data_IF_096679436186
#
_entry.id   IF_096679436186
#
_cell.length_a   1.000
_cell.length_b   1.000
_cell.length_c   1.000
_cell.angle_alpha   90.00
_cell.angle_beta   90.00
_cell.angle_gamma   90.00
#
_symmetry.space_group_name_H-M   'P 1'
#
loop_
_entity.id
_entity.type
_entity.pdbx_description
1 polymer ?
#
# COMPACT_ATOMS: atom_id res chain seq x y z
N UNK A 1 -11.27 30.35 -37.17
CA UNK A 1 -11.77 29.66 -35.78
C UNK A 1 -11.46 28.51 -35.74
N UNK A 2 -10.93 28.53 -34.35
CA UNK A 2 -10.95 26.78 -33.85
C UNK A 2 -10.43 26.83 -32.44
N UNK A 3 -11.54 26.62 -32.06
CA UNK A 3 -12.50 26.65 -30.49
C UNK A 3 -11.47 25.28 -29.75
N UNK A 4 -10.24 26.03 -28.70
CA UNK A 4 -9.79 25.01 -28.05
C UNK A 4 -10.55 24.90 -27.00
N UNK A 5 -11.23 23.35 -27.08
CA UNK A 5 -11.93 22.80 -26.59
C UNK A 5 -11.31 23.17 -24.94
N UNK A 6 -11.55 23.85 -23.85
CA UNK A 6 -10.77 23.73 -22.62
C UNK A 6 -11.65 22.61 -22.06
N UNK A 7 -10.50 21.41 -21.71
CA UNK A 7 -11.20 20.37 -21.10
C UNK A 7 -10.82 21.32 -19.40
N UNK A 8 -12.61 21.23 -19.37
CA UNK A 8 -12.85 21.23 -18.01
C UNK A 8 -12.34 19.89 -16.83
N UNK A 9 -11.81 19.93 -16.17
CA UNK A 9 -11.28 18.45 -15.48
C UNK A 9 -11.78 19.01 -14.22
N UNK A 10 -13.23 18.91 -13.94
CA UNK A 10 -14.06 19.26 -12.73
C UNK A 10 -14.72 17.93 -12.14
N UNK A 11 -14.52 16.63 -12.35
CA UNK A 11 -15.15 15.91 -11.84
C UNK A 11 -13.69 14.31 -11.48
N UNK A 12 -13.56 13.91 -10.54
CA UNK A 12 -12.82 12.70 -9.69
C UNK A 12 -13.50 11.28 -9.82
N UNK A 13 -13.28 10.49 -10.84
CA UNK A 13 -13.66 9.31 -10.51
C UNK A 13 -12.56 8.46 -10.28
N UNK A 14 -12.98 7.32 -9.76
CA UNK A 14 -12.28 6.03 -9.22
C UNK A 14 -13.19 4.60 -9.55
N UNK A 15 -12.30 3.68 -9.83
CA UNK A 15 -13.23 2.67 -10.38
C UNK A 15 -12.82 1.12 -9.07
N UNK A 16 -13.48 0.24 -8.43
CA UNK A 16 -13.23 -0.89 -7.78
C UNK A 16 -13.88 -2.28 -8.38
N UNK A 17 -13.50 -3.30 -8.56
CA UNK A 17 -13.85 -4.41 -8.85
C UNK A 17 -14.16 -4.65 -7.55
N UNK A 18 -15.42 -5.63 -7.50
CA UNK A 18 -15.43 -6.38 -5.96
C UNK A 18 -16.85 -7.03 -5.81
N UNK A 19 -16.61 -8.54 -5.83
CA UNK A 19 -17.52 -9.29 -5.94
C UNK A 19 -18.47 -9.08 -7.13
N UNK A 20 -17.40 -9.23 -7.93
CA UNK A 20 -18.16 -9.37 -9.65
C UNK A 20 -18.85 -8.51 -10.05
N UNK A 21 -18.70 -6.73 -9.52
CA UNK A 21 -19.28 -6.00 -9.64
C UNK A 21 -18.10 -4.41 -9.95
N UNK A 22 -18.42 -3.98 -10.73
CA UNK A 22 -17.52 -2.94 -10.91
C UNK A 22 -18.41 -1.51 -10.51
N UNK A 23 -17.67 -1.11 -9.28
CA UNK A 23 -18.36 0.44 -8.35
C UNK A 23 -17.42 1.06 -9.04
N UNK A 24 -18.08 2.77 -9.29
CA UNK A 24 -17.57 3.89 -10.17
C UNK A 24 -17.85 4.59 -8.64
N UNK A 25 -16.99 5.22 -8.02
CA UNK A 25 -17.12 6.54 -7.11
C UNK A 25 -16.84 7.94 -7.89
N UNK A 26 -17.84 8.81 -7.75
CA UNK A 26 -17.58 9.75 -8.82
C UNK A 26 -17.92 10.97 -7.46
N UNK A 27 -17.10 11.95 -7.37
CA UNK A 27 -16.96 12.80 -6.42
C UNK A 27 -17.62 13.55 -7.31
N UNK A 28 -18.94 14.75 -6.90
CA UNK A 28 -19.26 15.93 -7.70
C UNK A 28 -18.95 17.44 -6.50
N UNK A 29 -18.37 17.99 -7.13
CA UNK A 29 -17.94 19.27 -6.48
C UNK A 29 -19.01 20.28 -6.19
N UNK A 30 -19.61 21.02 -5.25
CA UNK A 30 -20.84 21.68 -5.14
C UNK A 30 -20.29 22.92 -5.86
N UNK A 31 -21.55 23.69 -6.30
CA UNK A 31 -20.90 24.72 -7.01
C UNK A 31 -21.12 26.36 -6.42
N UNK A 32 -19.88 26.43 -6.69
CA UNK A 32 -19.78 27.77 -5.86
C UNK A 32 -20.01 28.66 -7.14
N UNK A 33 -21.70 29.04 -6.88
CA UNK A 33 -22.76 30.00 -7.74
C UNK A 33 -23.21 31.10 -7.11
N UNK A 34 -22.78 32.48 -7.45
CA UNK A 34 -22.82 33.59 -6.84
C UNK A 34 -24.37 33.43 -7.11
N UNK A 35 -25.61 33.15 -7.42
CA UNK A 35 -27.11 33.27 -8.01
C UNK A 35 -27.48 32.00 -8.26
N UNK A 36 -27.18 30.87 -7.29
CA UNK A 36 -28.25 29.70 -7.20
C UNK A 36 -27.89 28.87 -5.47
N UNK A 37 -28.96 27.78 -5.16
CA UNK A 37 -29.10 27.25 -4.34
C UNK A 37 -27.33 26.18 -4.44
N UNK A 38 -25.95 26.65 -3.26
CA UNK A 38 -24.79 26.17 -3.57
C UNK A 38 -25.45 24.31 -3.04
N UNK A 39 -24.87 23.93 -4.57
CA UNK A 39 -24.84 22.49 -4.88
C UNK A 39 -23.83 21.87 -3.60
N UNK A 40 -24.61 20.72 -2.56
CA UNK A 40 -24.12 19.90 -1.62
C UNK A 40 -23.08 19.00 -2.73
N UNK A 41 -21.66 19.26 -1.97
CA UNK A 41 -20.46 18.37 -2.72
C UNK A 41 -20.97 17.03 -2.01
N UNK A 42 -20.71 15.79 -2.70
CA UNK A 42 -20.87 14.73 -2.46
C UNK A 42 -20.13 13.18 -3.60
N UNK A 43 -20.94 12.73 -2.64
CA UNK A 43 -19.95 11.65 -3.40
C UNK A 43 -20.94 10.70 -4.16
N UNK A 44 -21.40 10.41 -5.32
CA UNK A 44 -22.27 9.11 -6.22
C UNK A 44 -21.30 8.31 -6.36
N UNK A 45 -21.99 6.98 -6.16
CA UNK A 45 -21.90 5.77 -6.55
C UNK A 45 -22.82 5.08 -7.25
N UNK A 46 -22.15 3.89 -8.12
CA UNK A 46 -22.55 3.46 -9.50
C UNK A 46 -22.24 1.45 -9.19
N UNK A 47 -23.17 0.81 -8.92
CA UNK A 47 -22.70 -0.60 -9.05
C UNK A 47 -23.10 -1.03 -10.40
N UNK A 48 -22.00 -1.41 -11.47
CA UNK A 48 -22.46 -1.67 -12.50
C UNK A 48 -22.16 -3.48 -12.42
N UNK A 49 -22.29 -4.58 -13.30
CA UNK A 49 -22.33 -5.66 -13.63
C UNK A 49 -22.36 -5.97 -14.75
N UNK A 50 -21.70 -6.75 -15.34
CA UNK A 50 -21.29 -7.26 -17.02
C UNK A 50 -22.74 -8.50 -17.40
N UNK A 51 -23.60 -7.39 -18.24
CA UNK A 51 -24.61 -8.21 -18.81
C UNK A 51 -24.29 -9.25 -19.86
N UNK A 52 -24.24 -10.63 -19.77
CA UNK A 52 -23.42 -11.54 -20.84
C UNK A 52 -24.14 -11.46 -22.37
N UNK A 53 -25.88 -11.40 -22.02
CA UNK A 53 -27.12 -11.08 -23.50
C UNK A 53 -26.42 -9.95 -24.20
N UNK A 54 -26.67 -8.30 -23.26
CA UNK A 54 -25.99 -7.59 -24.25
C UNK A 54 -24.47 -7.01 -24.31
N UNK A 55 -23.85 -7.73 -23.97
CA UNK A 55 -22.44 -7.73 -23.76
C UNK A 55 -22.09 -6.27 -23.23
N UNK A 56 -22.69 -5.77 -22.43
CA UNK A 56 -22.08 -4.33 -21.93
C UNK A 56 -22.29 -4.56 -20.01
N UNK A 57 -21.69 -3.47 -19.85
CA UNK A 57 -22.00 -3.09 -17.99
C UNK A 57 -23.54 -2.13 -18.36
N UNK A 58 -24.12 -3.32 -17.18
CA UNK A 58 -25.35 -2.77 -16.86
C UNK A 58 -25.48 -2.40 -15.26
N UNK A 59 -25.72 -1.02 -15.13
CA UNK A 59 -26.09 -0.24 -14.02
C UNK A 59 -27.17 -0.99 -12.96
N UNK A 60 -26.86 -1.82 -11.88
CA UNK A 60 -27.70 -2.27 -11.71
C UNK A 60 -28.12 -1.24 -9.89
N UNK A 61 -27.57 -0.47 -9.43
CA UNK A 61 -27.71 0.32 -8.34
C UNK A 61 -27.01 1.81 -8.34
N UNK A 62 -27.08 2.58 -7.63
CA UNK A 62 -27.02 4.05 -7.43
C UNK A 62 -26.87 3.89 -6.01
N UNK A 63 -26.26 5.11 -5.24
CA UNK A 63 -26.05 5.58 -4.15
C UNK A 63 -25.45 6.79 -4.15
N UNK A 64 -25.76 8.14 -3.04
CA UNK A 64 -25.59 9.27 -2.58
C UNK A 64 -24.80 9.24 -0.99
N UNK A 65 -23.18 10.02 -0.71
CA UNK A 65 -23.05 10.40 0.18
C UNK A 65 -22.98 11.80 -0.05
N UNK A 66 -24.00 12.60 1.10
CA UNK A 66 -23.60 14.30 1.37
C UNK A 66 -22.44 14.14 2.22
N UNK A 67 -21.26 15.19 1.62
CA UNK A 67 -20.52 15.61 1.99
C UNK A 67 -20.39 17.36 3.09
N UNK A 68 -20.90 17.04 4.62
CA UNK A 68 -21.29 18.31 5.01
C UNK A 68 -20.35 19.36 5.67
N UNK A 69 -19.25 19.35 4.32
CA UNK A 69 -18.12 20.16 4.63
C UNK A 69 -17.94 21.40 3.69
N UNK A 70 -18.12 22.80 4.73
CA UNK A 70 -18.63 23.46 3.64
C UNK A 70 -17.33 24.25 2.93
N UNK A 71 -17.23 24.92 1.63
CA UNK A 71 -15.89 25.02 0.92
C UNK A 71 -14.56 24.43 1.11
N UNK A 72 -14.69 22.86 0.98
CA UNK A 72 -13.74 22.31 0.81
C UNK A 72 -13.02 21.59 -0.51
N UNK A 73 -12.12 21.77 -0.45
CA UNK A 73 -11.33 21.05 -1.95
C UNK A 73 -11.21 19.40 -2.08
N UNK A 74 -12.42 18.36 -2.24
CA UNK A 74 -12.89 17.19 -1.69
C UNK A 74 -11.45 16.56 -3.08
N UNK A 75 -11.06 15.70 -2.47
CA UNK A 75 -10.11 14.21 -3.31
C UNK A 75 -10.28 13.08 -2.89
N UNK A 76 -10.50 12.20 -3.91
CA UNK A 76 -10.67 10.53 -3.60
C UNK A 76 -9.12 10.27 -3.47
N UNK A 77 -8.55 9.78 -2.17
CA UNK A 77 -7.36 9.51 -2.45
C UNK A 77 -7.29 7.90 -3.37
N UNK A 78 -7.96 6.96 -2.34
CA UNK A 78 -7.76 5.18 -3.13
C UNK A 78 -9.36 5.04 -2.53
N UNK A 79 -9.12 3.77 -3.27
CA UNK A 79 -10.36 2.73 -3.01
C UNK A 79 -10.30 1.55 -3.28
N UNK A 80 -10.35 0.60 -2.20
CA UNK A 80 -10.22 -0.73 -2.56
C UNK A 80 -11.33 -1.52 -1.33
N UNK A 81 -11.08 -2.78 -0.99
CA UNK A 81 -11.91 -3.57 -0.36
C UNK A 81 -11.06 -4.07 0.88
N UNK A 82 -11.46 -3.78 1.91
CA UNK A 82 -10.86 -4.09 3.59
C UNK A 82 -11.99 -5.26 4.55
N UNK A 83 -11.61 -6.51 5.46
CA UNK A 83 -12.05 -6.56 6.30
C UNK A 83 -12.70 -5.39 7.18
N UNK A 84 -13.86 -5.50 8.09
CA UNK A 84 -14.12 -4.73 8.92
C UNK A 84 -13.67 -5.64 10.33
N UNK A 85 -13.36 -5.36 11.11
CA UNK A 85 -12.72 -5.97 12.54
C UNK A 85 -14.21 -6.66 13.17
N UNK A 86 -15.28 -5.27 13.11
CA UNK A 86 -16.64 -5.80 14.05
C UNK A 86 -17.26 -7.21 13.62
N UNK A 87 -17.43 -6.86 12.04
CA UNK A 87 -18.20 -8.42 11.31
C UNK A 87 -17.70 -9.53 10.36
N UNK A 88 -16.24 -9.23 10.21
CA UNK A 88 -15.55 -9.80 9.20
C UNK A 88 -15.49 -9.66 7.80
N UNK A 89 -16.49 -8.67 7.50
CA UNK A 89 -17.08 -8.43 6.55
C UNK A 89 -16.06 -7.57 5.82
N UNK A 90 -16.01 -8.25 4.64
CA UNK A 90 -15.31 -7.60 3.53
C UNK A 90 -16.06 -6.51 2.75
N UNK A 91 -15.42 -5.29 2.71
CA UNK A 91 -16.50 -3.93 2.58
C UNK A 91 -15.26 -3.41 1.29
N UNK A 92 -16.17 -2.71 0.20
CA UNK A 92 -15.23 -1.81 -0.13
C UNK A 92 -15.19 -0.49 0.53
N UNK A 93 -14.25 0.54 0.05
CA UNK A 93 -14.19 1.31 0.82
C UNK A 93 -13.15 2.39 -0.20
N UNK A 94 -13.58 3.81 0.61
CA UNK A 94 -12.73 5.01 -0.05
C UNK A 94 -12.77 6.13 0.56
N UNK A 95 -11.18 6.66 0.55
CA UNK A 95 -10.77 7.96 1.23
C UNK A 95 -10.62 8.58 0.79
N UNK A 96 -11.49 9.59 1.22
CA UNK A 96 -11.24 11.14 0.84
C UNK A 96 -10.85 11.92 1.59
N UNK A 97 -10.16 12.99 1.18
CA UNK A 97 -9.33 14.50 1.72
C UNK A 97 -10.26 15.53 1.20
N UNK A 98 -10.35 16.28 2.21
CA UNK A 98 -11.02 17.54 2.72
C UNK A 98 -10.05 18.42 2.98
N UNK A 99 -10.01 19.29 2.20
CA UNK A 99 -9.27 21.00 2.17
C UNK A 99 -10.13 21.43 3.03
N UNK A 100 -10.13 21.91 4.63
CA UNK A 100 -10.88 22.90 5.29
C UNK A 100 -10.29 24.49 5.29
N UNK A 101 -8.73 24.40 5.20
CA UNK A 101 -8.17 26.28 5.14
C UNK A 101 -6.63 25.65 5.22
N UNK A 102 -5.93 26.45 4.91
CA UNK A 102 -4.25 26.20 4.69
C UNK A 102 -3.72 26.21 5.29
N UNK A 103 -3.32 24.42 5.17
CA UNK A 103 -2.74 23.66 5.49
C UNK A 103 -3.39 22.61 7.20
N UNK A 104 -4.38 22.27 7.22
CA UNK A 104 -5.61 21.78 7.51
C UNK A 104 -6.21 20.80 6.84
N UNK A 105 -5.63 19.05 7.05
CA UNK A 105 -6.35 18.76 5.73
C UNK A 105 -7.22 17.33 6.36
N UNK A 106 -8.54 17.02 6.39
CA UNK A 106 -9.15 16.42 7.28
C UNK A 106 -9.14 15.25 6.31
N UNK A 107 -9.60 13.91 6.44
CA UNK A 107 -10.03 12.83 5.84
C UNK A 107 -10.78 11.62 6.18
N UNK A 108 -11.59 11.40 5.83
CA UNK A 108 -12.15 10.14 5.97
C UNK A 108 -12.31 9.42 5.30
N UNK A 109 -12.43 7.70 6.10
CA UNK A 109 -12.61 6.35 5.13
C UNK A 109 -14.39 6.08 4.95
N UNK A 110 -14.50 5.82 3.84
CA UNK A 110 -16.13 5.45 3.93
C UNK A 110 -16.05 4.21 3.70
N UNK A 111 -16.97 3.76 4.62
CA UNK A 111 -17.57 1.86 3.95
C UNK A 111 -18.57 2.02 3.10
N UNK A 112 -18.88 1.39 1.68
CA UNK A 112 -20.08 0.96 1.32
C UNK A 112 -20.94 -0.03 1.48
N UNK A 113 -21.72 -0.32 2.16
CA UNK A 113 -22.46 -1.50 2.28
C UNK A 113 -23.17 -1.51 0.82
N UNK A 114 -23.53 -3.20 1.52
CA UNK A 114 -24.59 -3.74 0.12
C UNK A 114 -25.70 -2.82 -0.14
N UNK A 115 -26.05 -2.25 0.66
CA UNK A 115 -27.49 -1.18 0.44
C UNK A 115 -27.27 0.05 0.05
N UNK A 116 -25.80 0.52 -1.19
CA UNK A 116 -25.82 1.28 -1.23
C UNK A 116 -25.10 2.38 -0.15
N UNK A 117 -25.36 2.54 1.08
CA UNK A 117 -25.05 2.86 2.00
C UNK A 117 -23.76 3.57 2.62
N UNK A 118 -23.71 4.49 2.74
CA UNK A 118 -21.81 4.69 3.49
C UNK A 118 -22.49 5.02 4.76
N UNK A 119 -21.06 4.18 5.72
CA UNK A 119 -20.84 5.16 6.57
C UNK A 119 -19.24 5.03 6.82
N UNK A 120 -19.30 6.62 7.52
CA UNK A 120 -18.08 6.89 7.87
C UNK A 120 -17.29 6.44 9.09
N UNK A 121 -15.96 5.26 9.05
CA UNK A 121 -15.79 4.95 9.76
C UNK A 121 -14.64 5.31 10.63
N UNK A 122 -13.38 6.22 9.87
CA UNK A 122 -12.61 6.71 10.18
C UNK A 122 -12.75 8.38 9.39
N UNK A 123 -12.51 9.20 10.47
CA UNK A 123 -12.07 10.71 10.21
C UNK A 123 -11.25 11.24 11.31
N UNK A 124 -9.95 12.06 10.68
CA UNK A 124 -8.79 12.45 11.12
C UNK A 124 -8.51 14.01 10.70
N UNK A 125 -7.70 14.76 11.47
CA UNK A 125 -6.97 15.72 10.66
C UNK A 125 -5.55 15.85 10.89
N UNK A 126 -4.78 16.23 9.67
CA UNK A 126 -3.18 16.74 9.75
C UNK A 126 -3.35 17.82 9.41
N UNK A 127 -2.08 17.88 9.91
CA UNK A 127 -1.18 19.87 9.20
C UNK A 127 -0.29 19.24 8.40
N UNK A 128 -0.45 18.36 7.47
CA UNK A 128 -0.28 17.81 6.40
C UNK A 128 -0.48 16.64 5.03
N UNK A 129 -0.56 16.59 3.74
CA UNK A 129 -0.81 16.21 3.12
C UNK A 129 -0.50 14.12 3.12
N UNK A 130 -1.50 13.87 2.38
CA UNK A 130 -1.28 12.14 2.50
C UNK A 130 -0.49 11.91 1.34
N UNK A 131 0.73 12.58 0.78
CA UNK A 131 1.43 12.07 -0.50
C UNK A 131 2.22 10.58 -0.31
N UNK A 132 2.51 10.10 0.70
CA UNK A 132 3.26 9.12 0.09
C UNK A 132 2.91 7.70 0.95
N UNK A 133 3.44 6.82 0.22
CA UNK A 133 3.40 5.40 1.32
C UNK A 133 1.86 4.64 1.87
N UNK A 134 0.53 5.73 1.19
CA UNK A 134 -0.73 5.66 1.77
C UNK A 134 -0.82 4.22 1.64
N UNK A 135 -1.60 3.06 2.84
CA UNK A 135 -2.09 1.63 2.53
C UNK A 135 -2.88 1.88 4.18
N UNK A 136 -4.21 1.27 3.27
CA UNK A 136 -5.43 0.63 4.01
C UNK A 136 -5.27 -0.53 4.14
N UNK A 137 -5.00 -1.16 5.31
CA UNK A 137 -5.32 -2.76 5.84
C UNK A 137 -7.14 -2.85 6.49
N UNK A 138 -6.38 -4.46 7.14
CA UNK A 138 -8.12 -4.76 7.61
C UNK A 138 -8.02 -4.35 9.16
N UNK A 139 -9.53 -3.80 9.38
CA UNK A 139 -9.93 -3.28 10.51
C UNK A 139 -9.97 -1.58 10.49
N UNK A 140 -10.45 -1.43 8.89
CA UNK A 140 -9.54 -0.98 8.90
C UNK A 140 -8.56 -0.25 9.55
N UNK A 141 -7.01 -0.02 8.92
CA UNK A 141 -5.85 0.50 9.65
C UNK A 141 -5.49 1.24 8.59
N UNK A 142 -5.13 2.78 8.71
CA UNK A 142 -4.67 3.80 7.62
C UNK A 142 -3.47 3.89 8.18
N UNK A 143 -2.20 3.28 7.20
CA UNK A 143 -0.70 3.61 7.55
C UNK A 143 -0.36 4.76 6.32
N UNK A 144 0.91 5.25 6.90
CA UNK A 144 1.39 6.52 5.76
C UNK A 144 2.27 6.81 6.23
N UNK A 145 3.69 7.15 5.54
CA UNK A 145 4.66 7.74 5.60
C UNK A 145 4.84 9.49 5.27
N UNK A 146 5.48 9.79 6.61
CA UNK A 146 5.42 11.41 6.29
C UNK A 146 6.57 11.74 6.61
N UNK A 147 8.12 12.22 5.67
CA UNK A 147 9.37 12.25 6.04
C UNK A 147 9.83 10.71 6.07
N UNK A 148 10.61 10.59 7.18
CA UNK A 148 11.47 9.69 7.82
C UNK A 148 10.06 8.76 8.78
N UNK A 149 9.20 9.34 9.05
CA UNK A 149 8.59 8.43 10.12
C UNK A 149 6.98 8.22 9.27
N UNK A 150 7.10 6.99 10.11
CA UNK A 150 5.07 6.05 9.71
C UNK A 150 4.18 6.44 10.89
N UNK A 151 3.14 6.91 10.26
CA UNK A 151 2.55 6.91 10.79
C UNK A 151 0.97 6.11 10.90
N UNK A 152 0.17 5.70 12.27
CA UNK A 152 -1.17 4.66 11.41
C UNK A 152 -2.08 5.42 12.34
N UNK A 153 -3.55 5.08 11.77
CA UNK A 153 -4.95 5.23 12.94
C UNK A 153 -5.69 3.83 12.37
N UNK A 154 -6.03 3.78 13.50
CA UNK A 154 -6.82 2.51 13.28
C UNK A 154 -8.46 3.02 13.56
N UNK A 155 -9.49 2.28 12.94
CA UNK A 155 -10.99 2.96 13.11
C UNK A 155 -11.14 2.16 14.42
N UNK A 156 -10.88 1.30 15.25
CA UNK A 156 -10.95 0.87 16.66
C UNK A 156 -10.52 2.25 17.64
N UNK A 157 -9.47 2.59 17.34
CA UNK A 157 -8.61 3.82 18.08
C UNK A 157 -8.93 5.16 18.19
N UNK A 158 -9.33 5.63 16.62
CA UNK A 158 -9.70 6.80 16.16
C UNK A 158 -8.71 8.06 16.43
N UNK A 159 -7.36 7.42 16.97
CA UNK A 159 -6.23 8.60 17.29
C UNK A 159 -4.87 8.23 15.93
N UNK A 160 -4.44 9.01 15.94
CA UNK A 160 -3.13 8.52 15.22
C UNK A 160 -1.59 8.60 15.56
N UNK A 161 -1.18 7.64 15.53
CA UNK A 161 -0.03 7.10 16.07
C UNK A 161 1.39 7.14 15.41
N UNK A 162 2.13 7.49 16.47
CA UNK A 162 3.84 7.22 15.45
C UNK A 162 4.50 6.12 15.66
N UNK A 163 4.59 5.25 14.62
CA UNK A 163 5.09 4.07 15.27
C UNK A 163 7.09 4.57 15.08
N UNK A 164 6.88 3.90 16.98
CA UNK A 164 7.98 4.12 17.95
C UNK A 164 9.26 3.47 17.01
N UNK A 165 9.29 2.58 16.14
CA UNK A 165 10.13 1.91 16.20
C UNK A 165 11.03 2.84 14.62
N UNK A 166 12.49 3.05 15.07
CA UNK A 166 13.60 3.70 14.19
C UNK A 166 13.77 2.66 13.16
N UNK A 167 13.03 2.10 11.66
CA UNK A 167 13.68 2.20 10.68
C UNK A 167 14.82 2.85 9.85
N UNK A 168 15.76 2.29 9.48
CA UNK A 168 16.67 3.03 8.58
C UNK A 168 15.91 3.51 7.09
N UNK A 169 15.17 2.38 6.69
CA UNK A 169 15.06 1.96 5.82
C UNK A 169 13.67 1.12 5.77
N UNK A 170 12.14 0.91 5.25
CA UNK A 170 11.28 -0.14 5.22
C UNK A 170 10.73 -0.35 3.86
N UNK A 171 11.09 -1.44 3.47
CA UNK A 171 11.01 -2.50 2.52
C UNK A 171 9.70 -3.02 1.92
N UNK A 172 9.27 -3.04 3.40
CA UNK A 172 8.06 -4.16 2.77
C UNK A 172 6.92 -3.68 3.82
N UNK A 173 5.75 -3.31 3.45
CA UNK A 173 4.50 -3.56 4.59
C UNK A 173 3.22 -4.30 4.25
N UNK A 174 2.75 -5.11 5.03
CA UNK A 174 1.45 -6.01 4.87
C UNK A 174 0.89 -6.49 5.41
N UNK A 175 0.21 -7.27 5.96
CA UNK A 175 -0.54 -8.19 6.95
C UNK A 175 0.05 -9.63 7.25
N UNK A 176 0.12 -10.04 8.44
CA UNK A 176 0.12 -11.46 8.99
C UNK A 176 -0.94 -11.88 9.52
N UNK A 177 -0.85 -12.88 9.24
CA UNK A 177 -2.05 -13.66 10.29
C UNK A 177 -1.13 -14.15 11.78
N UNK A 178 -2.48 -13.51 12.83
CA UNK A 178 -2.02 -13.43 13.86
C UNK A 178 -1.20 -12.30 14.40
N UNK A 179 -0.34 -11.24 13.46
CA UNK A 179 0.54 -10.61 14.25
C UNK A 179 0.10 -9.05 13.49
N UNK A 180 -1.08 -9.04 12.30
CA UNK A 180 -1.82 -8.27 11.89
C UNK A 180 -0.89 -7.12 11.28
N UNK A 181 -0.92 -5.96 10.97
CA UNK A 181 0.11 -5.03 10.04
C UNK A 181 1.52 -4.95 10.48
N UNK A 182 2.31 -5.34 9.28
CA UNK A 182 3.71 -5.48 9.89
C UNK A 182 4.29 -4.81 8.93
N UNK A 183 5.55 -3.92 9.53
CA UNK A 183 6.53 -3.68 8.79
C UNK A 183 7.86 -4.08 8.45
N UNK A 184 8.40 -4.33 7.26
CA UNK A 184 9.89 -5.50 6.73
C UNK A 184 10.46 -3.86 6.49
N UNK A 185 12.08 -4.00 7.04
CA UNK A 185 12.88 -3.12 6.95
C UNK A 185 14.18 -2.95 7.40
N UNK A 186 15.36 -1.97 7.61
CA UNK A 186 16.85 -2.13 7.93
C UNK A 186 16.28 -1.38 9.68
N UNK A 187 16.66 -1.87 10.24
CA UNK A 187 17.26 -1.47 11.70
C UNK A 187 17.89 0.18 11.38
N UNK A 188 17.78 0.95 12.44
CA UNK A 188 18.40 2.22 12.53
C UNK A 188 19.63 1.85 13.31
N UNK A 189 20.49 1.43 13.56
CA UNK A 189 21.70 1.05 14.33
C UNK A 189 22.22 2.45 14.67
N UNK A 190 21.42 3.38 15.98
CA UNK A 190 22.18 4.34 16.59
C UNK A 190 23.97 3.58 17.21
N UNK A 191 24.84 3.94 16.37
CA UNK A 191 26.06 3.51 17.00
C UNK A 191 26.50 5.07 17.43
N UNK A 192 26.41 4.77 18.89
CA UNK A 192 27.01 5.90 19.62
C UNK A 192 28.50 6.22 19.29
N UNK A 193 28.47 7.03 18.92
CA UNK A 193 30.25 7.02 18.60
C UNK A 193 30.92 7.74 19.54
N UNK A 194 30.50 7.93 20.92
CA UNK A 194 30.31 8.55 22.18
C UNK A 194 30.08 7.57 23.43
N UNK A 195 31.37 6.87 23.96
CA UNK A 195 31.41 5.99 25.09
C UNK A 195 32.88 5.13 24.53
N UNK A 196 33.86 6.05 25.59
CA UNK A 196 34.71 4.94 25.18
C UNK A 196 34.69 3.24 26.30
N UNK A 197 34.42 2.24 25.47
CA UNK A 197 34.78 0.79 26.12
C UNK A 197 34.68 0.06 27.42
N UNK A 198 34.13 -0.77 27.42
CA UNK A 198 35.05 -2.31 27.14
C UNK A 198 34.72 -3.09 26.17
N UNK A 199 35.28 -3.52 25.09
CA UNK A 199 35.21 -4.52 24.20
C UNK A 199 33.93 -5.33 24.02
N UNK A 200 33.18 -5.23 23.28
CA UNK A 200 31.70 -6.01 22.53
C UNK A 200 32.68 -7.69 22.88
N UNK A 201 32.18 -8.65 23.56
CA UNK A 201 32.11 -10.10 23.79
C UNK A 201 31.70 -10.36 21.99
N UNK A 202 32.17 -11.35 21.88
CA UNK A 202 32.17 -11.59 20.34
C UNK A 202 30.71 -12.00 20.22
N UNK A 203 29.72 -11.97 21.23
CA UNK A 203 28.41 -12.35 21.11
C UNK A 203 27.71 -11.23 21.06
N UNK A 204 28.50 -9.87 21.31
CA UNK A 204 27.25 -8.98 20.94
C UNK A 204 26.82 -8.45 19.40
N UNK A 205 28.71 -9.10 18.59
CA UNK A 205 28.59 -8.89 16.85
C UNK A 205 27.67 -9.20 16.45
N UNK A 206 26.62 -10.49 17.14
CA UNK A 206 26.08 -11.75 16.48
C UNK A 206 24.48 -11.10 16.78
N UNK A 207 24.24 -9.74 17.75
CA UNK A 207 22.66 -9.70 17.83
C UNK A 207 22.70 -8.07 16.79
N UNK A 208 23.69 -7.51 16.96
CA UNK A 208 23.89 -6.14 15.53
C UNK A 208 23.95 -6.62 14.64
N UNK A 209 23.95 -7.77 14.02
CA UNK A 209 24.78 -7.82 12.39
C UNK A 209 23.15 -8.51 11.44
N UNK A 210 21.97 -8.91 12.03
CA UNK A 210 20.89 -8.32 11.57
C UNK A 210 20.15 -6.99 11.41
N UNK A 211 20.70 -6.93 10.13
CA UNK A 211 20.05 -4.91 9.71
C UNK A 211 18.74 -5.15 9.25
N UNK A 212 18.07 -6.66 8.92
CA UNK A 212 16.75 -6.59 8.65
C UNK A 212 15.50 -6.93 10.11
N UNK A 213 14.77 -6.57 10.42
CA UNK A 213 13.84 -7.49 11.25
C UNK A 213 12.15 -6.80 10.78
N UNK A 214 11.21 -7.74 11.33
CA UNK A 214 9.80 -7.71 11.30
C UNK A 214 9.41 -6.89 12.66
N UNK A 215 9.07 -5.96 12.74
CA UNK A 215 7.56 -5.13 13.81
C UNK A 215 6.82 -4.99 13.32
N UNK A 216 5.51 -5.60 14.50
CA UNK A 216 4.08 -5.46 14.08
C UNK A 216 3.79 -3.86 14.93
N UNK A 217 2.77 -3.78 13.97
CA UNK A 217 1.94 -2.45 14.88
C UNK A 217 0.94 -2.43 15.70
N UNK A 218 0.13 -4.02 15.96
CA UNK A 218 -0.28 -4.35 17.08
C UNK A 218 0.25 -4.55 18.45
N UNK A 219 1.01 -4.99 18.15
CA UNK A 219 1.54 -5.74 19.42
C UNK A 219 3.04 -4.40 20.13
N UNK A 220 3.29 -3.42 18.70
CA UNK A 220 4.43 -2.42 19.48
C UNK A 220 5.73 -3.15 19.46
N UNK A 221 5.38 -4.72 18.75
CA UNK A 221 7.14 -5.34 19.38
C UNK A 221 7.93 -6.14 17.86
N UNK A 222 9.17 -5.93 18.30
CA UNK A 222 10.16 -6.75 17.29
C UNK A 222 9.91 -8.38 17.07
N UNK A 223 8.74 -8.93 16.01
CA UNK A 223 8.09 -10.08 16.39
C UNK A 223 9.25 -10.83 15.91
N UNK A 224 10.52 -10.68 14.75
CA UNK A 224 11.57 -11.71 14.52
C UNK A 224 12.91 -10.96 14.16
N UNK A 225 14.41 -10.95 15.04
CA UNK A 225 15.31 -10.93 14.51
C UNK A 225 16.06 -11.92 13.72
N UNK A 226 16.16 -13.30 13.82
CA UNK A 226 16.81 -14.33 13.04
C UNK A 226 16.50 -13.68 11.48
N UNK A 227 17.34 -14.33 10.68
CA UNK A 227 18.23 -14.15 9.49
C UNK A 227 16.87 -13.93 8.37
N UNK A 228 15.78 -13.56 8.39
CA UNK A 228 15.01 -13.35 7.15
C UNK A 228 15.18 -13.16 6.21
N UNK A 229 16.46 -12.09 6.38
CA UNK A 229 17.40 -11.75 5.33
C UNK A 229 18.39 -11.35 5.63
N UNK A 230 19.73 -12.87 5.24
CA UNK A 230 21.34 -13.11 6.15
C UNK A 230 21.50 -11.61 5.76
N UNK A 231 22.81 -11.42 6.55
CA UNK A 231 23.16 -10.10 7.28
C UNK A 231 24.44 -9.89 5.69
N UNK A 232 24.36 -10.90 4.76
CA UNK A 232 25.57 -11.00 3.98
C UNK A 232 24.82 -9.90 2.74
N UNK A 233 23.29 -10.40 2.95
CA UNK A 233 22.86 -9.60 1.48
C UNK A 233 22.11 -8.48 2.36
N UNK A 234 22.04 -7.54 3.46
CA UNK A 234 21.68 -6.62 4.07
C UNK A 234 21.91 -5.59 3.31
N UNK A 235 23.02 -5.40 2.69
CA UNK A 235 23.65 -3.81 2.09
C UNK A 235 23.54 -3.83 0.79
N UNK A 236 22.90 -5.03 0.01
CA UNK A 236 22.43 -5.46 -1.28
C UNK A 236 21.32 -5.26 -1.75
N UNK A 237 20.48 -5.12 -0.83
CA UNK A 237 19.11 -5.12 -0.76
C UNK A 237 18.58 -3.83 -1.44
N UNK A 238 17.47 -3.20 -2.28
CA UNK A 238 17.04 -2.65 -2.88
C UNK A 238 15.35 -2.52 -2.53
N UNK A 239 14.96 -3.45 -2.86
CA UNK A 239 13.22 -4.21 -2.48
C UNK A 239 13.13 -5.41 -2.25
N UNK A 240 12.05 -5.27 -1.43
CA UNK A 240 11.62 -6.85 -0.98
C UNK A 240 10.08 -6.81 -1.30
N UNK A 241 9.58 -8.18 -1.86
CA UNK A 241 8.21 -8.44 -1.98
C UNK A 241 8.17 -9.60 -1.18
N UNK A 242 7.19 -10.13 -0.65
CA UNK A 242 6.86 -10.93 0.62
C UNK A 242 6.15 -11.91 -0.36
N UNK A 243 6.17 -13.09 -0.58
CA UNK A 243 5.53 -13.89 -1.61
C UNK A 243 4.41 -14.88 -0.33
N UNK A 244 5.11 -15.13 0.72
CA UNK A 244 3.95 -16.34 1.84
C UNK A 244 4.60 -15.62 2.84
N UNK A 245 3.87 -15.69 3.93
CA UNK A 245 3.93 -16.08 5.53
C UNK A 245 3.15 -17.07 6.05
N UNK A 246 4.07 -17.29 6.93
CA UNK A 246 3.42 -18.41 7.90
C UNK A 246 4.01 -18.51 9.32
N UNK A 247 2.98 -19.22 10.32
CA UNK A 247 3.31 -19.14 11.71
C UNK A 247 3.18 -20.98 11.99
N UNK A 248 4.54 -20.80 12.34
CA UNK A 248 4.61 -22.63 12.39
C UNK A 248 5.15 -22.66 14.04
N UNK A 249 4.68 -23.61 14.84
CA UNK A 249 5.28 -23.48 16.14
C UNK A 249 6.01 -22.13 16.65
N UNK A 250 4.90 -21.24 16.78
CA UNK A 250 5.34 -19.90 17.60
C UNK A 250 6.24 -19.15 16.57
N UNK A 251 7.14 -19.74 15.47
CA UNK A 251 7.93 -19.24 14.26
C UNK A 251 7.34 -18.50 13.26
N UNK A 252 7.97 -17.18 12.94
CA UNK A 252 7.55 -16.83 11.79
C UNK A 252 8.54 -16.93 10.14
N UNK A 253 7.63 -17.96 9.84
CA UNK A 253 8.24 -18.02 8.48
C UNK A 253 7.66 -17.21 7.30
N UNK A 254 9.09 -17.40 6.51
CA UNK A 254 8.59 -16.25 5.37
C UNK A 254 9.05 -16.96 4.00
N UNK A 255 8.51 -16.27 2.96
CA UNK A 255 8.97 -16.59 1.64
C UNK A 255 8.96 -15.23 0.99
N UNK A 256 10.20 -15.27 0.54
CA UNK A 256 10.05 -13.99 0.09
C UNK A 256 11.50 -13.54 -1.48
N UNK A 257 10.83 -12.70 -2.70
CA UNK A 257 11.89 -12.19 -3.09
C UNK A 257 12.39 -11.19 -2.76
N UNK A 258 13.88 -10.80 -2.86
CA UNK A 258 14.64 -9.47 -3.15
C UNK A 258 14.99 -9.13 -4.51
N UNK A 259 15.08 -7.70 -4.83
CA UNK A 259 15.95 -6.96 -5.69
C UNK A 259 17.63 -6.65 -4.90
N UNK A 260 18.41 -6.58 -5.76
CA UNK A 260 19.80 -6.06 -5.12
C UNK A 260 20.24 -5.17 -5.97
N UNK A 261 21.19 -4.28 -5.42
CA UNK A 261 22.32 -3.36 -5.91
C UNK A 261 23.22 -4.24 -6.91
N UNK A 262 22.86 -5.75 -7.51
CA UNK A 262 24.06 -6.32 -8.07
C UNK A 262 22.95 -6.59 -9.40
N UNK A 263 21.78 -6.17 -9.78
CA UNK A 263 20.67 -6.26 -11.25
C UNK A 263 20.30 -8.05 -10.82
N UNK A 264 20.41 -8.32 -9.29
CA UNK A 264 20.02 -9.38 -8.83
C UNK A 264 18.50 -9.70 -8.45
N UNK A 265 17.56 -10.74 -9.00
CA UNK A 265 16.76 -11.36 -7.93
C UNK A 265 16.97 -12.35 -7.38
N UNK A 266 16.31 -12.36 -6.35
CA UNK A 266 17.04 -13.77 -5.44
C UNK A 266 15.51 -13.95 -4.67
N UNK A 267 15.36 -15.35 -4.48
CA UNK A 267 14.24 -15.82 -3.78
C UNK A 267 15.24 -16.69 -2.39
N UNK A 268 14.30 -16.06 -1.36
CA UNK A 268 14.72 -16.47 0.26
C UNK A 268 13.58 -16.92 0.52
N UNK A 269 13.58 -18.33 1.26
CA UNK A 269 12.59 -19.16 1.82
C UNK A 269 13.45 -19.25 3.50
N UNK A 270 12.77 -18.85 4.58
CA UNK A 270 13.12 -18.89 5.54
C UNK A 270 15.11 -18.75 5.89
N UNK A 271 15.24 -17.55 5.28
CA UNK A 271 16.71 -16.94 5.66
C UNK A 271 17.53 -17.30 4.67
N UNK A 272 16.85 -18.45 4.06
CA UNK A 272 17.87 -19.09 3.22
C UNK A 272 17.67 -19.14 1.26
N UNK A 273 18.67 -18.27 0.81
CA UNK A 273 18.57 -17.86 -0.59
C UNK A 273 17.98 -19.51 -1.55
N UNK A 274 17.51 -19.50 -2.43
CA UNK A 274 16.45 -20.67 -2.65
C UNK A 274 17.26 -20.98 -4.51
N UNK A 275 17.27 -19.55 -4.94
CA UNK A 275 17.23 -19.10 -6.39
C UNK A 275 17.64 -18.09 -6.59
N UNK A 276 18.47 -17.68 -7.82
CA UNK A 276 18.94 -16.47 -7.97
C UNK A 276 19.17 -15.81 -9.38
N UNK A 277 18.18 -14.87 -10.02
CA UNK A 277 18.26 -15.14 -11.04
C UNK A 277 18.94 -13.43 -11.68
N UNK A 278 20.05 -13.24 -12.75
CA UNK A 278 20.67 -12.12 -13.42
C UNK A 278 20.17 -11.53 -13.80
N UNK A 279 19.53 -10.05 -13.49
CA UNK A 279 18.47 -9.37 -14.31
C UNK A 279 19.19 -8.88 -15.66
N UNK A 280 18.37 -8.83 -17.19
CA UNK A 280 19.30 -8.46 -17.83
C UNK A 280 19.40 -6.22 -18.21
N UNK A 281 18.80 -5.73 -17.03
CA UNK A 281 19.08 -4.33 -16.92
C UNK A 281 19.15 -4.00 -15.46
N UNK A 282 20.57 -2.47 -15.99
CA UNK A 282 20.85 -2.07 -14.25
C UNK A 282 19.50 -1.35 -13.55
N UNK A 283 19.58 -1.29 -12.32
CA UNK A 283 19.09 -0.66 -11.68
C UNK A 283 17.75 -0.99 -11.07
N UNK A 284 17.49 -2.22 -10.91
CA UNK A 284 15.68 -3.06 -10.74
C UNK A 284 14.99 -2.12 -9.60
N UNK A 285 14.11 -1.72 -9.81
CA UNK A 285 13.48 -0.61 -8.34
C UNK A 285 11.97 -1.56 -8.43
N UNK A 286 10.95 -2.17 -8.77
CA UNK A 286 10.32 -2.65 -8.55
C UNK A 286 10.05 -4.33 -8.83
N UNK A 287 9.37 -4.90 -7.84
CA UNK A 287 8.93 -6.48 -8.58
C UNK A 287 7.80 -6.64 -7.65
N UNK A 288 6.94 -7.17 -8.67
CA UNK A 288 5.31 -7.57 -8.88
C UNK A 288 5.22 -8.92 -8.83
N UNK A 289 4.05 -9.74 -8.24
CA UNK A 289 4.03 -11.03 -8.93
C UNK A 289 2.44 -11.12 -9.36
N UNK A 290 2.51 -11.84 -10.90
CA UNK A 290 1.09 -11.93 -12.19
C UNK A 290 0.88 -12.81 -12.41
N UNK A 291 -0.11 -13.60 -12.24
CA UNK A 291 -0.75 -14.65 -12.23
C UNK A 291 -1.65 -14.57 -14.13
N UNK A 292 -1.23 -15.49 -14.76
CA UNK A 292 -1.37 -15.66 -16.25
C UNK A 292 -2.50 -16.49 -16.49
N UNK A 293 -2.90 -17.06 -15.08
CA UNK A 293 -3.79 -18.00 -15.40
C UNK A 293 -3.57 -19.22 -16.06
N UNK A 294 -2.20 -19.96 -15.43
CA UNK A 294 -1.81 -21.15 -15.68
C UNK A 294 0.23 -20.82 -14.97
N UNK A 295 0.78 -19.76 -15.01
CA UNK A 295 1.94 -19.88 -14.42
C UNK A 295 1.99 -18.56 -14.08
N UNK A 296 3.00 -18.09 -12.69
CA UNK A 296 3.27 -17.20 -12.12
C UNK A 296 4.67 -16.74 -12.16
N UNK A 297 4.75 -15.33 -12.99
CA UNK A 297 5.95 -14.13 -12.98
C UNK A 297 5.96 -13.62 -11.89
N UNK A 298 7.35 -13.07 -12.04
CA UNK A 298 7.53 -12.03 -11.70
C UNK A 298 7.85 -11.01 -11.95
N UNK A 299 7.20 -9.68 -12.15
CA UNK A 299 7.46 -8.70 -12.78
C UNK A 299 8.33 -7.77 -12.31
N UNK A 300 9.61 -7.60 -12.79
CA UNK A 300 10.39 -6.34 -12.54
C UNK A 300 10.84 -5.42 -13.37
N UNK A 301 10.29 -3.87 -12.78
CA UNK A 301 10.32 -3.02 -13.74
C UNK A 301 11.77 -2.19 -12.84
N UNK A 302 12.67 -1.61 -14.03
CA UNK A 302 13.73 -0.89 -13.82
C UNK A 302 13.81 0.31 -13.80
N UNK A 303 14.41 1.38 -13.37
CA UNK A 303 14.03 2.77 -13.26
C UNK A 303 14.32 3.57 -14.82
N UNK A 304 15.68 2.85 -15.95
CA UNK A 304 15.39 3.28 -17.39
C UNK A 304 13.96 2.65 -17.66
N UNK A 305 12.83 2.26 -17.13
CA UNK A 305 11.41 2.11 -17.85
C UNK A 305 10.83 0.47 -18.60
N UNK A 306 12.32 -0.01 -18.69
CA UNK A 306 12.01 -1.22 -19.02
C UNK A 306 11.64 -2.24 -17.91
N UNK A 307 10.81 -3.18 -18.59
CA UNK A 307 10.07 -4.47 -17.46
C UNK A 307 11.00 -5.64 -18.15
N UNK A 308 10.89 -6.49 -17.20
CA UNK A 308 11.66 -8.12 -17.59
C UNK A 308 10.71 -8.65 -16.61
N UNK A 309 10.25 -10.04 -17.41
CA UNK A 309 9.45 -10.97 -16.30
C UNK A 309 10.30 -12.02 -16.38
N UNK A 310 10.28 -12.69 -15.27
CA UNK A 310 10.88 -13.70 -14.71
C UNK A 310 10.08 -15.30 -14.25
N UNK A 311 10.14 -16.24 -15.11
CA UNK A 311 9.34 -17.24 -13.97
C UNK A 311 9.49 -17.72 -12.65
N UNK A 312 8.48 -17.51 -11.95
CA UNK A 312 8.28 -18.68 -10.63
C UNK A 312 9.33 -19.65 -10.56
N UNK A 313 8.55 -20.73 -10.92
CA UNK A 313 8.92 -22.13 -11.64
C UNK A 313 10.52 -22.19 -11.47
N UNK A 314 11.40 -21.57 -12.34
CA UNK A 314 12.65 -22.39 -12.54
C UNK A 314 13.69 -20.94 -12.88
N UNK A 315 13.00 -19.90 -12.05
CA UNK A 315 13.61 -18.34 -11.91
C UNK A 315 14.62 -18.04 -13.72
N UNK A 316 14.03 -18.95 -14.82
CA UNK A 316 14.58 -18.46 -16.05
C UNK A 316 13.54 -18.23 -16.66
N UNK A 317 13.88 -17.03 -17.35
CA UNK A 317 12.52 -16.44 -18.34
C UNK A 317 12.82 -14.76 -18.53
N UNK A 318 13.47 -14.18 -19.70
CA UNK A 318 13.32 -12.64 -20.15
C UNK A 318 12.84 -12.24 -21.37
N UNK A 319 11.57 -11.95 -20.81
CA UNK A 319 10.46 -11.34 -21.52
C UNK A 319 11.08 -9.82 -21.28
N UNK A 320 11.12 -9.16 -22.90
CA UNK A 320 11.48 -7.86 -22.49
C UNK A 320 10.82 -7.17 -23.01
N UNK A 321 10.03 -5.76 -22.45
CA UNK A 321 9.62 -4.98 -23.37
C UNK A 321 10.07 -3.46 -22.79
N UNK A 322 9.45 -2.56 -23.45
CA UNK A 322 9.21 -1.03 -23.56
C UNK A 322 8.55 -0.64 -22.87
N UNK A 323 7.26 -1.21 -22.97
CA UNK A 323 5.79 -0.41 -22.92
C UNK A 323 5.03 -1.40 -21.57
N UNK A 324 5.27 -0.91 -20.80
CA UNK A 324 4.25 -0.28 -19.57
C UNK A 324 4.43 0.90 -18.29
N UNK A 325 5.15 2.09 -18.83
CA UNK A 325 5.22 3.38 -18.50
C UNK A 325 3.88 4.03 -17.99
N UNK A 326 2.58 3.36 -18.60
CA UNK A 326 1.63 3.93 -17.99
C UNK A 326 0.16 3.61 -17.15
N UNK A 327 0.81 2.54 -16.79
CA UNK A 327 -0.33 2.30 -16.08
C UNK A 327 0.04 1.11 -14.41
N UNK A 328 1.38 1.60 -13.72
CA UNK A 328 1.23 1.48 -12.74
C UNK A 328 1.38 2.60 -11.75
#
# INVERSE_FOLDING_TARGET
MTSKQAMSSKEQERLLCCNGEVIVFRLSKGSFADKGPAEIPGLHVRRMVFDRGTRTFVQKSTGFFSIKEKNSYLKILCCDCVSDFRTGMNLPYIVIQCNEKKNVFKYFLLFLHSTNKFEKRLSFRLGHELKDGLRVFNGPVILWKHFKTFFCISSQTGKVITVSFKFSSVEWVGEIGNLGVVLLGQKKCDLSEEEYTPKPSKSDYAFCNTKFCVYSLESEEVISDTYIIPPAYSSVITCVHVCATEIVNSQLRMSLIALTRKDQLISFQNGTPKSVCQLPFADPHTVQLMDSGGDLFFLVSFRSSEVCAVWEKNFQGFCTSKLFSNAL
#
